data_IF_829684916625
#
_entry.id   IF_829684916625
#
_cell.length_a   1.000
_cell.length_b   1.000
_cell.length_c   1.000
_cell.angle_alpha   90.00
_cell.angle_beta   90.00
_cell.angle_gamma   90.00
#
_symmetry.space_group_name_H-M   'P 1'
#
loop_
_entity.id
_entity.type
_entity.pdbx_description
1 polymer ?
#
# COMPACT_ATOMS: atom_id res chain seq x y z
N UNK A 1 -11.67 7.44 38.49
CA UNK A 1 -11.36 6.84 36.53
C UNK A 1 -10.54 5.93 36.87
N UNK A 2 -10.49 4.59 37.06
CA UNK A 2 -9.39 3.64 37.46
C UNK A 2 -8.54 3.77 35.62
N UNK A 3 -7.12 3.99 36.25
CA UNK A 3 -6.33 4.29 34.98
C UNK A 3 -5.46 2.96 34.23
N UNK A 4 -6.11 2.87 32.95
CA UNK A 4 -5.69 2.06 31.82
C UNK A 4 -4.10 1.52 31.93
N UNK A 5 -3.90 0.61 32.57
CA UNK A 5 -3.06 -0.17 32.36
C UNK A 5 -2.69 -0.96 30.80
N UNK A 6 -2.05 -0.20 29.77
CA UNK A 6 -1.08 -1.11 29.08
C UNK A 6 -0.12 -1.61 29.33
N UNK A 7 0.38 -2.97 29.42
CA UNK A 7 1.35 -4.05 29.92
C UNK A 7 2.61 -3.57 29.33
N UNK A 8 3.05 -3.64 28.67
CA UNK A 8 3.95 -2.82 27.44
C UNK A 8 4.14 -1.58 26.36
N UNK A 9 2.69 -1.72 25.48
CA UNK A 9 2.63 -0.35 24.99
C UNK A 9 1.06 -0.17 24.48
N UNK A 10 1.04 1.17 24.06
CA UNK A 10 -0.78 1.69 23.50
C UNK A 10 -0.93 0.76 22.54
N UNK A 11 -0.07 0.50 21.53
CA UNK A 11 0.45 0.49 20.37
C UNK A 11 0.29 -1.16 20.33
N UNK A 12 1.13 -1.77 21.28
CA UNK A 12 1.93 -3.32 20.81
C UNK A 12 0.73 -4.59 21.28
N UNK A 13 -0.24 -4.37 22.48
CA UNK A 13 -0.79 -5.40 22.50
C UNK A 13 -1.92 -5.72 21.32
N UNK A 14 -2.78 -4.58 21.09
CA UNK A 14 -3.57 -4.80 19.86
C UNK A 14 -3.05 -5.17 18.05
N UNK A 15 -1.58 -4.97 18.49
CA UNK A 15 -0.75 -5.37 16.82
C UNK A 15 -1.07 -6.43 17.43
N UNK A 16 -0.13 -7.24 18.11
CA UNK A 16 0.12 -8.59 18.55
C UNK A 16 -1.56 -9.68 18.85
N UNK A 17 -2.25 -9.07 19.39
CA UNK A 17 -3.82 -9.27 19.05
C UNK A 17 -4.06 -9.86 17.77
N UNK A 18 -4.11 -8.60 16.69
CA UNK A 18 -4.31 -9.12 15.60
C UNK A 18 -3.00 -10.16 14.42
N UNK A 19 -1.85 -9.61 14.54
CA UNK A 19 -1.04 -10.85 14.17
C UNK A 19 -1.40 -12.28 14.88
N UNK A 20 -1.55 -12.42 16.00
CA UNK A 20 -2.12 -13.74 16.31
C UNK A 20 -3.07 -14.24 15.63
N UNK A 21 -4.12 -13.45 16.25
CA UNK A 21 -5.41 -13.82 15.17
C UNK A 21 -5.21 -14.30 13.86
N UNK A 22 -4.29 -13.63 13.13
CA UNK A 22 -4.07 -13.79 11.60
C UNK A 22 -3.59 -15.34 11.26
N UNK A 23 -2.43 -15.41 12.33
CA UNK A 23 -1.51 -16.38 12.21
C UNK A 23 -2.15 -17.40 12.63
N UNK A 24 -3.22 -17.82 13.98
CA UNK A 24 -3.78 -18.47 13.87
C UNK A 24 -4.88 -19.16 13.26
N UNK A 25 -5.87 -18.22 12.21
CA UNK A 25 -5.96 -18.44 11.00
C UNK A 25 -5.37 -18.97 9.85
N UNK A 26 -3.78 -18.53 9.59
CA UNK A 26 -3.05 -19.72 9.09
C UNK A 26 -2.68 -20.75 9.15
N UNK A 27 -2.87 -20.97 10.37
CA UNK A 27 -2.16 -22.08 10.80
C UNK A 27 -3.54 -23.30 10.37
N UNK A 28 -4.82 -22.88 11.00
CA UNK A 28 -5.99 -23.74 10.43
C UNK A 28 -6.20 -23.80 9.36
N UNK A 29 -6.07 -22.70 8.27
CA UNK A 29 -6.19 -23.09 7.14
C UNK A 29 -5.01 -24.46 5.93
N UNK A 30 -3.92 -24.28 7.08
CA UNK A 30 -2.56 -25.28 6.17
C UNK A 30 -2.84 -26.55 7.06
N UNK A 31 -3.60 -26.84 7.93
CA UNK A 31 -4.24 -28.10 8.17
C UNK A 31 -5.14 -28.47 7.56
N UNK A 32 -4.80 -30.13 6.64
CA UNK A 32 -5.47 -30.99 5.87
C UNK A 32 -6.33 -31.92 5.92
N UNK A 33 -6.78 -31.38 7.08
CA UNK A 33 -8.13 -32.24 7.42
C UNK A 33 -9.60 -31.59 7.68
N UNK A 34 -9.67 -30.40 7.39
CA UNK A 34 -10.80 -29.18 7.37
C UNK A 34 -10.38 -27.90 6.44
N UNK A 35 -9.94 -28.67 5.32
CA UNK A 35 -9.56 -27.32 4.56
C UNK A 35 -10.85 -27.31 3.37
N UNK A 36 -11.34 -26.54 3.90
CA UNK A 36 -12.71 -25.84 2.83
C UNK A 36 -12.25 -25.76 1.29
N UNK A 37 -13.10 -26.45 0.29
CA UNK A 37 -12.83 -26.13 -0.99
C UNK A 37 -12.07 -25.15 -1.17
N UNK A 38 -11.11 -25.16 -2.37
CA UNK A 38 -10.58 -24.03 -3.00
C UNK A 38 -11.43 -22.76 -3.47
N UNK A 39 -11.14 -21.95 -3.01
CA UNK A 39 -12.10 -20.66 -3.32
C UNK A 39 -12.44 -19.89 -2.64
N UNK A 40 -13.03 -20.21 -0.98
CA UNK A 40 -13.46 -20.01 -0.07
C UNK A 40 -12.51 -19.16 1.10
N UNK A 41 -11.32 -19.46 0.83
CA UNK A 41 -10.20 -19.01 1.77
C UNK A 41 -9.97 -17.18 2.00
N UNK A 42 -10.68 -16.60 3.12
CA UNK A 42 -9.84 -15.28 3.49
C UNK A 42 -8.71 -15.04 2.91
N UNK A 43 -8.26 -15.31 2.47
CA UNK A 43 -6.76 -15.18 1.78
C UNK A 43 -6.69 -14.32 0.11
N UNK A 44 -7.94 -15.28 -0.54
CA UNK A 44 -8.20 -14.61 -1.75
C UNK A 44 -8.96 -13.93 -1.93
N UNK A 45 -10.13 -13.64 -0.90
CA UNK A 45 -10.59 -12.26 -1.07
C UNK A 45 -9.77 -11.06 -0.07
N UNK A 46 -8.56 -11.08 0.23
CA UNK A 46 -7.65 -10.38 0.87
C UNK A 46 -7.19 -9.86 -0.41
N UNK A 47 -6.63 -11.06 -0.99
CA UNK A 47 -5.41 -10.31 -2.25
C UNK A 47 -6.50 -9.70 -3.41
N UNK A 48 -7.90 -10.52 -3.48
CA UNK A 48 -8.50 -9.76 -4.85
C UNK A 48 -8.75 -8.07 -4.02
N UNK A 49 -8.96 -7.62 -3.03
CA UNK A 49 -9.23 -6.35 -2.07
C UNK A 49 -8.11 -5.19 -2.30
N UNK A 50 -6.92 -6.13 -2.37
CA UNK A 50 -5.65 -5.50 -2.12
C UNK A 50 -5.22 -5.56 -3.71
N UNK A 51 -5.46 -5.92 -4.93
CA UNK A 51 -5.78 -5.67 -6.43
C UNK A 51 -6.44 -5.02 -6.58
N UNK A 52 -7.28 -4.72 -6.21
CA UNK A 52 -8.96 -4.00 -6.30
C UNK A 52 -8.16 -2.21 -5.89
N UNK A 53 -7.98 -2.55 -5.15
CA UNK A 53 -7.38 -1.51 -4.11
C UNK A 53 -5.84 -0.40 -4.93
N UNK A 54 -4.85 -1.39 -5.20
CA UNK A 54 -3.77 -1.18 -5.94
C UNK A 54 -3.88 -0.42 -7.30
N UNK A 55 -5.10 -1.31 -7.99
CA UNK A 55 -5.74 -0.89 -9.44
C UNK A 55 -6.76 1.06 -9.49
N UNK A 56 -6.85 0.88 -8.34
CA UNK A 56 -7.48 2.14 -8.01
C UNK A 56 -6.60 3.20 -7.93
N UNK A 57 -5.43 2.87 -7.19
CA UNK A 57 -4.28 4.06 -6.68
C UNK A 57 -4.03 3.84 -8.24
N UNK A 58 -3.64 3.43 -8.86
CA UNK A 58 -2.91 3.12 -10.15
C UNK A 58 -3.53 4.15 -11.37
N UNK A 59 -4.84 4.23 -11.41
CA UNK A 59 -6.06 4.72 -12.14
C UNK A 59 -5.51 6.26 -11.52
N UNK A 60 -5.79 6.56 -9.97
CA UNK A 60 -6.04 7.77 -9.74
C UNK A 60 -4.43 9.10 -9.79
N UNK A 61 -3.52 7.82 -9.98
CA UNK A 61 -2.09 8.31 -10.57
C UNK A 61 -2.34 8.44 -11.89
N UNK A 62 -2.47 7.77 -12.70
CA UNK A 62 -2.83 8.01 -14.00
C UNK A 62 -3.38 8.81 -14.58
N UNK A 63 -4.39 9.47 -14.30
CA UNK A 63 -5.39 10.41 -14.19
C UNK A 63 -4.82 12.20 -13.24
N UNK A 64 -3.81 12.15 -12.67
CA UNK A 64 -3.09 12.96 -12.10
C UNK A 64 -2.34 13.14 -13.16
N UNK A 65 -1.37 12.18 -13.77
CA UNK A 65 -0.23 12.39 -14.86
C UNK A 65 -1.02 13.13 -15.83
N UNK A 66 -2.07 12.50 -16.42
CA UNK A 66 -3.36 13.38 -17.61
C UNK A 66 -3.15 14.75 -16.99
N UNK A 67 -3.47 14.88 -16.15
CA UNK A 67 -3.92 16.18 -16.02
C UNK A 67 -2.72 17.41 -15.96
N UNK A 68 -1.22 16.72 -15.20
CA UNK A 68 -0.17 17.44 -15.56
C UNK A 68 0.30 17.80 -16.66
N UNK A 69 0.34 16.97 -17.22
CA UNK A 69 0.48 16.98 -18.56
C UNK A 69 -0.39 17.92 -19.52
N UNK A 70 -1.61 17.84 -19.43
CA UNK A 70 -2.26 18.98 -20.16
C UNK A 70 -2.19 20.42 -19.52
N UNK A 71 -1.66 20.66 -18.07
CA UNK A 71 -1.63 21.48 -17.61
C UNK A 71 -0.16 22.41 -18.39
N UNK A 72 1.28 21.46 -18.22
CA UNK A 72 2.32 22.12 -19.20
C UNK A 72 2.22 22.27 -20.46
N UNK A 73 1.20 21.52 -21.02
CA UNK A 73 1.35 22.03 -22.59
C UNK A 73 0.22 23.14 -22.79
N UNK A 74 -0.57 23.44 -21.72
CA UNK A 74 -1.52 24.89 -21.63
C UNK A 74 -0.41 25.66 -21.84
N UNK A 75 0.51 26.00 -20.61
CA UNK A 75 1.06 26.92 -20.40
C UNK A 75 2.69 26.47 -21.44
N UNK A 76 2.27 26.36 -21.96
CA UNK A 76 3.33 26.24 -23.38
C UNK A 76 4.61 25.96 -22.87
N UNK A 77 4.83 25.59 -21.86
CA UNK A 77 6.50 25.19 -21.13
C UNK A 77 7.17 23.96 -21.59
N UNK A 78 8.00 24.21 -23.04
CA UNK A 78 8.88 23.91 -22.84
C UNK A 78 9.88 23.24 -22.27
N UNK A 79 9.90 22.67 -21.13
CA UNK A 79 11.08 22.59 -20.12
C UNK A 79 11.99 21.74 -20.81
N UNK A 80 13.42 22.91 -21.41
CA UNK A 80 14.22 21.98 -21.93
C UNK A 80 15.01 21.58 -20.66
N UNK A 81 15.56 20.15 -20.87
CA UNK A 81 16.59 19.80 -19.27
C UNK A 81 17.35 20.18 -18.73
N UNK A 82 17.80 20.76 -18.24
CA UNK A 82 18.22 21.00 -16.75
C UNK A 82 19.46 20.48 -16.82
N UNK A 83 20.29 20.46 -18.10
CA UNK A 83 21.75 19.77 -18.26
C UNK A 83 22.85 20.20 -19.09
N UNK A 84 22.37 21.18 -19.11
CA UNK A 84 24.23 22.34 -19.75
C UNK A 84 24.38 23.20 -18.55
N UNK A 85 24.14 23.23 -17.10
CA UNK A 85 25.12 24.46 -16.69
C UNK A 85 25.67 24.18 -15.68
N UNK A 86 26.60 22.87 -15.25
CA UNK A 86 27.04 22.31 -14.31
C UNK A 86 28.74 22.47 -15.08
N UNK A 87 28.93 22.20 -16.26
CA UNK A 87 30.56 21.62 -16.52
C UNK A 87 31.74 23.15 -17.28
N UNK A 88 30.97 24.16 -17.09
CA UNK A 88 31.71 25.28 -17.66
C UNK A 88 32.46 26.53 -17.06
N UNK A 89 31.99 26.43 -15.43
CA UNK A 89 32.32 27.77 -14.65
C UNK A 89 33.08 27.14 -13.28
N UNK A 90 34.30 26.50 -13.58
CA UNK A 90 35.35 26.49 -12.59
C UNK A 90 36.27 25.67 -13.01
N UNK A 91 37.07 26.50 -13.93
CA UNK A 91 38.32 26.85 -13.73
C UNK A 91 39.07 27.83 -12.84
#
# INVERSE_FOLDING_TARGET
MPPRTYLLSRTLDPVLGAFTGVFAYYLNETNPRTAPPPGHTLKELVSWRWTESKQLREAREKEELEEWEKVTRQLGVVTEPAATQAVDAKI
#
